data_IF_339379327286
#
_entry.id   IF_339379327286
#
_cell.length_a   1.000
_cell.length_b   1.000
_cell.length_c   1.000
_cell.angle_alpha   90.00
_cell.angle_beta   90.00
_cell.angle_gamma   90.00
#
_symmetry.space_group_name_H-M   'P 1'
#
loop_
_entity.id
_entity.type
_entity.pdbx_description
1 polymer ?
#
# COMPACT_ATOMS: atom_id res chain seq x y z
N UNK A 1 15.52 19.22 -7.72
CA UNK A 1 15.24 17.81 -7.97
C UNK A 1 16.36 17.05 -8.08
N UNK A 2 16.36 15.77 -7.41
CA UNK A 2 17.33 14.56 -7.58
C UNK A 2 16.42 13.84 -8.35
N UNK A 3 16.83 13.15 -9.48
CA UNK A 3 16.87 12.59 -10.26
C UNK A 3 17.19 11.20 -10.21
N UNK A 4 16.35 9.79 -9.66
CA UNK A 4 16.84 8.64 -9.09
C UNK A 4 16.35 7.70 -10.73
N UNK A 5 17.77 7.21 -10.23
CA UNK A 5 18.13 6.09 -11.72
C UNK A 5 17.92 4.99 -11.28
N UNK A 6 16.92 4.16 -11.63
CA UNK A 6 16.46 2.89 -11.19
C UNK A 6 17.30 1.54 -12.00
N UNK A 7 17.59 1.06 -11.44
CA UNK A 7 18.64 -0.03 -11.82
C UNK A 7 17.44 -1.54 -11.56
N UNK A 8 17.16 -2.26 -12.63
CA UNK A 8 16.47 -2.96 -12.97
C UNK A 8 16.15 -4.76 -12.09
N UNK A 9 15.01 -5.00 -11.47
CA UNK A 9 15.36 -6.26 -10.32
C UNK A 9 15.69 -7.35 -11.38
N UNK A 10 17.09 -7.98 -10.99
CA UNK A 10 17.56 -9.00 -11.90
C UNK A 10 17.01 -10.47 -11.55
N UNK A 11 15.88 -10.89 -10.84
CA UNK A 11 15.29 -11.77 -11.32
C UNK A 11 14.07 -12.09 -12.08
N UNK A 12 13.66 -11.03 -12.83
CA UNK A 12 12.47 -10.64 -13.99
C UNK A 12 13.31 -11.18 -15.06
N UNK A 13 13.13 -12.38 -15.60
CA UNK A 13 12.99 -12.52 -17.05
C UNK A 13 12.57 -11.69 -17.78
N UNK A 14 13.10 -11.28 -19.01
CA UNK A 14 12.72 -9.89 -19.54
C UNK A 14 11.68 -9.35 -20.25
N UNK A 15 10.02 -10.16 -19.47
CA UNK A 15 8.51 -9.95 -19.51
C UNK A 15 8.07 -10.17 -18.64
N UNK A 16 9.07 -9.40 -17.37
CA UNK A 16 8.09 -10.07 -15.72
C UNK A 16 8.09 -9.07 -14.56
N UNK A 17 8.35 -7.51 -15.33
CA UNK A 17 8.52 -6.13 -14.17
C UNK A 17 6.59 -6.33 -14.16
N UNK A 18 6.07 -7.15 -15.04
CA UNK A 18 4.66 -7.82 -15.00
C UNK A 18 4.36 -8.34 -14.38
N UNK A 19 4.74 -9.06 -12.67
CA UNK A 19 4.28 -9.56 -11.80
C UNK A 19 3.46 -8.91 -11.20
N UNK A 20 4.43 -7.57 -10.20
CA UNK A 20 3.81 -7.24 -9.54
C UNK A 20 2.75 -5.72 -9.64
N UNK A 21 3.03 -5.74 -11.15
CA UNK A 21 2.07 -4.15 -11.39
C UNK A 21 0.82 -5.06 -11.88
N UNK A 22 0.85 -6.02 -12.49
CA UNK A 22 -0.50 -7.33 -12.64
C UNK A 22 -1.06 -7.47 -11.18
N UNK A 23 -0.08 -7.40 -10.18
CA UNK A 23 -0.82 -7.85 -9.05
C UNK A 23 -1.48 -7.14 -8.41
N UNK A 24 -1.07 -5.83 -8.80
CA UNK A 24 -1.64 -4.07 -7.91
C UNK A 24 -2.74 -4.27 -8.58
N UNK A 25 -2.84 -4.33 -9.91
CA UNK A 25 -4.22 -4.59 -11.25
C UNK A 25 -5.22 -5.37 -10.65
N UNK A 26 -5.13 -6.58 -10.11
CA UNK A 26 -5.67 -7.46 -9.15
C UNK A 26 -6.17 -7.08 -8.51
N UNK A 27 -4.93 -5.86 -7.13
CA UNK A 27 -5.67 -6.04 -5.91
C UNK A 27 -6.54 -4.78 -6.64
N UNK A 28 -6.81 -4.04 -7.14
CA UNK A 28 -7.51 -2.52 -7.31
C UNK A 28 -8.53 -3.29 -7.97
N UNK A 29 -8.76 -4.14 -8.80
CA UNK A 29 -10.29 -5.16 -9.45
C UNK A 29 -10.89 -5.45 -8.34
N UNK A 30 -10.25 -6.16 -7.27
CA UNK A 30 -11.06 -7.11 -6.32
C UNK A 30 -11.56 -6.29 -5.12
N UNK A 31 -10.84 -4.78 -4.93
CA UNK A 31 -11.61 -4.33 -4.10
C UNK A 31 -12.52 -3.21 -4.48
N UNK A 32 -12.52 -2.74 -5.59
CA UNK A 32 -13.41 -2.08 -7.15
C UNK A 32 -15.00 -3.00 -6.78
N UNK A 33 -14.50 -4.24 -7.09
CA UNK A 33 -15.81 -5.47 -6.68
C UNK A 33 -16.44 -5.35 -4.98
N UNK A 34 -16.04 -5.25 -4.73
CA UNK A 34 -16.26 -4.83 -2.93
C UNK A 34 -17.18 -3.82 -2.92
N UNK A 35 -16.06 -2.71 -3.11
CA UNK A 35 -16.98 -1.25 -3.38
C UNK A 35 -18.37 -1.38 -4.05
N UNK A 36 -18.20 -1.82 -5.11
CA UNK A 36 -19.62 -2.00 -5.88
C UNK A 36 -20.65 -2.86 -5.25
N UNK A 37 -20.23 -4.12 -4.84
CA UNK A 37 -21.64 -4.60 -4.15
C UNK A 37 -21.90 -4.20 -3.00
N UNK A 38 -21.48 -3.05 -2.52
CA UNK A 38 -21.96 -2.24 -1.58
C UNK A 38 -23.19 -1.46 -1.47
N UNK A 39 -23.24 -1.66 -3.30
CA UNK A 39 -24.71 -0.81 -3.78
C UNK A 39 -25.72 -1.12 -3.47
N UNK A 40 -25.79 -2.58 -3.25
CA UNK A 40 -27.51 -2.90 -3.79
C UNK A 40 -27.63 -3.78 -1.92
N UNK A 41 -28.43 -2.63 -1.87
CA UNK A 41 -29.33 -3.08 -0.79
C UNK A 41 -28.99 -3.16 1.02
N UNK A 42 -29.80 -2.75 1.86
CA UNK A 42 -29.48 -2.92 3.50
C UNK A 42 -29.91 -4.54 3.43
N UNK A 43 -30.54 -5.23 2.73
CA UNK A 43 -30.75 -6.98 2.37
C UNK A 43 -29.39 -7.82 2.54
N UNK A 44 -28.55 -7.47 2.20
CA UNK A 44 -27.23 -8.22 1.65
C UNK A 44 -26.42 -8.21 3.03
N UNK A 45 -26.12 -6.97 3.62
CA UNK A 45 -25.71 -7.07 5.06
C UNK A 45 -26.60 -7.53 5.83
N UNK A 46 -27.58 -8.35 6.53
CA UNK A 46 -28.26 -9.33 6.88
C UNK A 46 -28.00 -10.15 6.71
N UNK A 47 -27.40 -11.01 5.78
CA UNK A 47 -27.75 -12.55 5.38
C UNK A 47 -26.18 -12.25 5.47
N UNK A 48 -25.03 -11.40 5.50
CA UNK A 48 -23.65 -11.71 5.33
C UNK A 48 -22.76 -10.80 6.88
N UNK A 49 -22.88 -11.27 7.49
CA UNK A 49 -22.22 -10.08 8.36
C UNK A 49 -21.03 -9.84 8.67
N UNK A 50 -20.15 -10.90 7.88
CA UNK A 50 -18.93 -10.68 7.97
C UNK A 50 -18.51 -9.21 7.62
N UNK A 51 -17.28 -8.93 8.06
CA UNK A 51 -16.48 -7.11 7.83
C UNK A 51 -16.73 -6.79 6.46
N UNK A 52 -17.36 -6.20 5.25
CA UNK A 52 -16.92 -6.21 4.52
C UNK A 52 -15.15 -5.08 4.27
N UNK A 53 -14.44 -5.62 4.35
CA UNK A 53 -13.23 -4.90 3.60
C UNK A 53 -13.11 -4.33 2.25
N UNK A 54 -13.26 -2.86 2.06
CA UNK A 54 -12.79 -2.18 0.37
C UNK A 54 -11.35 -2.39 0.42
N UNK A 55 -10.32 -2.47 1.61
CA UNK A 55 -8.97 -2.38 1.18
C UNK A 55 -8.18 -3.76 1.62
N UNK A 56 -7.09 -3.60 0.57
CA UNK A 56 -6.36 -4.75 0.95
C UNK A 56 -4.68 -3.94 1.42
N UNK A 57 -4.88 -3.70 2.52
CA UNK A 57 -3.20 -2.73 2.84
C UNK A 57 -2.03 -3.77 2.62
N UNK A 58 -1.17 -3.15 1.73
CA UNK A 58 -0.04 -3.67 1.62
C UNK A 58 1.51 -2.58 1.49
N UNK A 59 2.89 -3.52 1.61
CA UNK A 59 3.81 -2.92 1.77
C UNK A 59 4.69 -3.79 0.61
N UNK A 60 5.39 -2.35 0.42
CA UNK A 60 6.64 -2.95 -1.10
C UNK A 60 7.56 -2.49 -0.94
N UNK A 61 8.13 -2.89 -1.56
CA UNK A 61 9.89 -3.20 -1.69
C UNK A 61 10.56 -2.18 -3.30
N UNK A 62 10.84 -1.70 -3.00
CA UNK A 62 11.85 -1.27 -4.18
C UNK A 62 12.86 -2.24 -5.30
N UNK A 63 13.14 -2.16 -6.13
CA UNK A 63 14.29 -2.56 -6.89
C UNK A 63 16.01 -2.20 -6.09
N UNK A 64 15.95 -1.58 -5.06
CA UNK A 64 17.00 -1.55 -4.51
C UNK A 64 17.03 -2.68 -3.01
N UNK A 65 16.07 -3.60 -3.09
CA UNK A 65 15.46 -4.28 -1.77
C UNK A 65 15.04 -3.24 -0.63
N UNK A 66 14.38 -2.18 -0.35
CA UNK A 66 14.54 -1.27 0.42
C UNK A 66 12.75 -0.80 0.38
N UNK A 67 12.13 -1.23 1.55
CA UNK A 67 10.93 -0.44 1.76
C UNK A 67 10.39 0.37 1.06
N UNK A 68 9.39 0.83 0.40
CA UNK A 68 8.91 2.34 -0.35
C UNK A 68 8.34 2.45 0.62
N UNK A 69 8.66 4.08 1.22
CA UNK A 69 8.25 5.30 1.93
C UNK A 69 7.60 6.03 1.60
N UNK A 70 6.28 6.70 1.98
CA UNK A 70 6.40 8.17 1.67
C UNK A 70 5.54 9.10 2.70
N UNK A 71 5.87 10.32 2.93
CA UNK A 71 5.71 11.46 3.53
C UNK A 71 3.90 12.09 3.42
N UNK A 72 3.35 11.80 4.46
CA UNK A 72 2.34 12.39 4.71
C UNK A 72 1.66 13.54 5.63
N UNK A 73 0.69 14.31 5.39
CA UNK A 73 0.23 15.27 6.45
C UNK A 73 -1.19 15.13 6.87
N UNK A 74 -1.39 14.83 8.24
CA UNK A 74 -2.75 14.84 8.72
C UNK A 74 -3.38 15.89 8.61
N UNK A 75 -4.90 16.02 9.13
CA UNK A 75 -5.76 17.25 8.87
C UNK A 75 -5.20 18.27 9.68
N UNK A 76 -4.96 18.13 11.00
CA UNK A 76 -3.93 18.92 12.23
C UNK A 76 -2.69 19.69 11.65
N UNK A 77 -2.02 19.11 10.10
CA UNK A 77 -1.00 19.89 9.92
C UNK A 77 0.32 18.70 10.31
N UNK A 78 0.40 17.43 11.08
CA UNK A 78 1.41 17.33 11.24
C UNK A 78 1.96 16.35 10.45
N UNK A 79 3.15 16.09 9.98
CA UNK A 79 3.61 15.47 8.69
C UNK A 79 3.92 13.75 9.79
N UNK A 80 3.56 12.28 8.64
CA UNK A 80 3.97 11.02 9.12
C UNK A 80 4.70 10.37 8.17
N UNK A 81 5.01 9.48 8.39
CA UNK A 81 5.98 8.77 7.32
C UNK A 81 5.17 7.43 7.76
N UNK A 82 4.57 6.79 6.37
CA UNK A 82 4.10 5.45 6.07
C UNK A 82 5.19 4.17 4.87
N UNK A 83 4.81 3.05 5.19
CA UNK A 83 5.69 2.30 4.32
C UNK A 83 3.82 1.43 3.73
N UNK A 84 2.70 1.62 4.65
CA UNK A 84 1.35 0.79 4.14
C UNK A 84 0.69 1.64 3.33
N UNK A 85 0.46 1.35 2.25
CA UNK A 85 -0.56 1.66 1.05
C UNK A 85 -1.77 0.64 0.82
N UNK A 86 -2.79 1.61 0.38
CA UNK A 86 -3.76 0.65 -0.39
C UNK A 86 -3.66 1.26 -1.77
N UNK A 87 -3.64 -0.04 -3.07
CA UNK A 87 -4.19 0.37 -4.50
C UNK A 87 -5.36 1.04 -4.40
N UNK A 88 -4.81 2.62 -5.18
CA UNK A 88 -6.37 3.38 -5.79
C UNK A 88 -6.28 2.75 -7.12
N UNK A 89 -5.57 3.20 -7.93
CA UNK A 89 -5.75 2.37 -9.00
C UNK A 89 -4.50 2.21 -9.99
N UNK A 90 -4.40 1.89 -11.05
CA UNK A 90 -3.19 1.26 -11.99
C UNK A 90 -3.65 1.63 -13.43
N UNK A 91 -2.49 2.62 -13.75
CA UNK A 91 -2.74 3.47 -15.24
C UNK A 91 -1.27 3.24 -15.53
N UNK A 92 -1.81 2.50 -16.94
CA UNK A 92 -0.64 1.78 -17.63
C UNK A 92 0.63 0.93 -16.94
N UNK A 93 1.95 1.63 -16.65
CA UNK A 93 2.84 0.94 -15.95
C UNK A 93 3.27 1.72 -14.38
N UNK A 94 2.14 2.70 -14.28
CA UNK A 94 2.17 3.44 -12.80
C UNK A 94 0.93 2.91 -11.81
N UNK A 95 1.52 2.77 -10.70
CA UNK A 95 -0.14 2.38 -9.52
C UNK A 95 0.24 3.77 -9.09
N UNK A 96 -1.05 4.15 -8.69
CA UNK A 96 -1.60 5.38 -8.06
C UNK A 96 -1.54 4.32 -6.30
N UNK A 97 -1.16 4.74 -5.21
CA UNK A 97 -1.05 4.29 -4.18
C UNK A 97 -1.30 5.57 -2.75
N UNK A 98 -2.99 5.36 -2.44
CA UNK A 98 -3.21 5.64 -1.22
C UNK A 98 -2.29 5.32 -0.31
N UNK A 99 -2.26 6.55 0.67
CA UNK A 99 -1.00 6.58 1.41
C UNK A 99 -2.11 6.25 3.06
N UNK A 100 -1.64 4.70 3.82
CA UNK A 100 -2.15 4.43 5.17
C UNK A 100 -1.29 4.76 6.38
N UNK A 101 -1.71 5.45 7.46
CA UNK A 101 -1.27 5.76 8.25
C UNK A 101 -1.57 5.25 9.49
N UNK A 102 -0.44 4.50 9.74
CA UNK A 102 -0.64 3.22 11.12
C UNK A 102 -0.74 4.43 12.36
N UNK A 103 -1.24 3.88 13.04
CA UNK A 103 -1.58 4.03 14.46
C UNK A 103 -0.86 2.44 15.46
N UNK A 104 0.19 2.65 16.39
CA UNK A 104 0.68 3.78 16.97
C UNK A 104 1.68 4.08 15.31
N UNK A 105 2.20 5.66 15.71
CA UNK A 105 2.59 5.59 14.46
C UNK A 105 3.76 5.02 13.75
N UNK A 106 4.90 5.32 13.20
CA UNK A 106 6.41 4.86 12.75
C UNK A 106 7.51 5.44 13.40
N UNK A 107 7.81 4.97 14.54
CA UNK A 107 8.93 5.62 15.14
C UNK A 107 10.30 5.18 14.28
N UNK A 108 10.70 5.97 13.09
CA UNK A 108 12.11 5.70 12.42
C UNK A 108 13.05 6.65 13.18
N UNK A 109 14.03 5.78 13.51
CA UNK A 109 14.93 6.51 14.64
C UNK A 109 16.09 7.63 13.55
N UNK A 110 16.17 8.22 14.45
CA UNK A 110 16.69 9.80 14.06
C UNK A 110 18.47 8.93 12.98
N UNK A 111 18.78 9.45 11.84
CA UNK A 111 20.10 8.83 11.08
C UNK A 111 19.86 7.64 10.75
N UNK A 112 18.50 7.24 10.52
CA UNK A 112 18.37 5.78 9.57
C UNK A 112 17.99 6.41 8.01
N UNK A 113 18.31 6.00 7.73
CA UNK A 113 18.00 6.31 5.63
C UNK A 113 16.94 5.68 5.48
N UNK A 114 16.27 4.46 5.67
CA UNK A 114 15.59 3.53 5.48
C UNK A 114 14.19 2.86 6.75
N UNK A 115 13.32 2.36 6.54
CA UNK A 115 12.53 2.01 7.58
C UNK A 115 13.11 0.52 8.14
N UNK A 116 13.34 -0.21 9.17
CA UNK A 116 13.64 -0.88 9.36
C UNK A 116 12.19 -2.07 9.58
N UNK A 117 12.49 -3.30 8.54
CA UNK A 117 11.64 -3.97 8.51
C UNK A 117 10.91 -4.70 10.04
N UNK A 118 12.00 -4.75 10.68
CA UNK A 118 11.39 -5.53 12.07
C UNK A 118 11.09 -4.29 12.95
N UNK A 119 10.91 -3.47 12.55
CA UNK A 119 9.55 -2.07 13.14
C UNK A 119 8.37 -2.70 12.77
N UNK A 120 8.22 -2.76 11.55
CA UNK A 120 6.90 -2.80 10.62
C UNK A 120 6.25 -4.25 11.37
N UNK A 121 6.65 -5.23 12.09
CA UNK A 121 6.04 -6.41 12.32
C UNK A 121 5.91 -6.73 13.32
N UNK A 122 6.68 -5.67 14.50
CA UNK A 122 6.30 -5.86 15.78
C UNK A 122 4.72 -5.41 16.35
N UNK A 123 3.89 -4.50 15.72
CA UNK A 123 2.72 -3.88 15.94
C UNK A 123 1.66 -5.10 15.87
N UNK A 124 1.39 -5.53 17.44
CA UNK A 124 0.02 -6.10 17.28
C UNK A 124 -1.39 -5.43 17.41
N UNK A 125 -1.05 -4.01 17.94
CA UNK A 125 -2.12 -3.65 17.95
C UNK A 125 -2.01 -2.55 16.57
N UNK A 126 -1.54 -2.70 15.31
CA UNK A 126 -1.54 -1.90 13.99
C UNK A 126 -2.57 -1.95 13.36
N UNK A 127 -3.41 -0.76 13.97
CA UNK A 127 -3.94 0.03 13.16
C UNK A 127 -3.89 1.09 11.61
N UNK A 128 -4.26 0.78 10.51
CA UNK A 128 -3.93 1.32 9.37
C UNK A 128 -5.40 2.76 9.51
N UNK A 129 -4.67 3.88 9.15
CA UNK A 129 -6.14 5.30 8.62
C UNK A 129 -6.51 5.22 7.56
N UNK A 130 -7.18 5.04 6.44
CA UNK A 130 -7.24 6.07 4.96
C UNK A 130 -7.12 7.35 5.40
N UNK A 131 -6.29 8.02 4.73
CA UNK A 131 -6.01 9.29 4.26
C UNK A 131 -6.37 9.95 2.97
N UNK A 132 -6.58 9.03 2.31
CA UNK A 132 -7.34 9.94 1.10
C UNK A 132 -6.08 10.44 0.16
N UNK A 133 -4.79 10.62 0.76
CA UNK A 133 -3.64 11.36 -0.14
C UNK A 133 -2.76 10.34 -1.33
N UNK A 134 -2.35 10.29 -1.74
CA UNK A 134 -1.89 9.64 -2.80
C UNK A 134 -0.79 10.04 -3.12
N UNK A 135 -0.11 8.72 -3.59
CA UNK A 135 1.21 9.02 -4.54
C UNK A 135 1.61 7.69 -5.18
N UNK A 136 2.55 8.66 -6.77
CA UNK A 136 2.52 7.75 -7.89
C UNK A 136 3.73 6.92 -8.09
N UNK A 137 3.78 5.75 -8.39
CA UNK A 137 5.07 5.07 -8.16
C UNK A 137 5.16 4.01 -9.63
N UNK A 138 6.15 4.15 -10.79
CA UNK A 138 6.39 3.29 -11.55
C UNK A 138 6.63 1.97 -11.04
N UNK A 139 5.75 1.04 -11.66
CA UNK A 139 5.83 -0.32 -11.24
C UNK A 139 7.17 -0.47 -11.62
N UNK A 140 8.25 -0.84 -12.23
CA UNK A 140 9.45 -0.82 -12.83
C UNK A 140 10.37 -0.31 -11.66
N UNK A 141 10.31 0.56 -10.82
CA UNK A 141 10.65 0.78 -9.67
C UNK A 141 10.60 -0.14 -8.49
N UNK A 142 9.01 -1.08 -8.42
CA UNK A 142 8.64 -2.24 -7.54
C UNK A 142 9.42 -3.51 -8.09
N UNK A 143 9.97 -3.77 -6.35
CA UNK A 143 10.34 -5.67 -6.43
C UNK A 143 9.51 -6.52 -6.04
N UNK A 144 9.06 -6.20 -4.58
CA UNK A 144 8.28 -6.84 -4.01
C UNK A 144 6.86 -6.71 -3.45
N UNK A 145 5.66 -7.13 -3.27
CA UNK A 145 4.90 -7.08 -2.75
C UNK A 145 4.33 -8.19 -1.07
N UNK A 146 3.80 -7.22 -0.17
CA UNK A 146 3.31 -8.11 0.77
C UNK A 146 1.77 -7.75 1.25
N UNK A 147 0.61 -8.31 1.28
CA UNK A 147 -0.40 -8.25 1.25
C UNK A 147 -0.50 -8.62 2.89
N UNK A 148 -1.30 -7.70 3.42
CA UNK A 148 -1.35 -7.22 5.00
C UNK A 148 -2.76 -7.60 5.47
N UNK A 149 -3.78 -8.02 6.43
CA UNK A 149 -4.76 -8.96 6.67
C UNK A 149 -5.51 -7.27 6.85
N UNK A 150 -6.92 -6.94 6.05
CA UNK A 150 -8.24 -6.55 5.83
C UNK A 150 -8.20 -5.84 7.33
N UNK A 151 -8.26 -6.69 8.39
CA UNK A 151 -8.77 -6.26 9.77
C UNK A 151 -7.73 -4.70 10.08
N UNK A 152 -6.84 -4.64 9.70
CA UNK A 152 -5.81 -3.69 10.26
C UNK A 152 -6.29 -2.17 9.47
N UNK A 153 -7.32 -2.03 8.91
CA UNK A 153 -8.35 -0.61 8.31
C UNK A 153 -9.26 -0.53 8.88
N UNK A 154 -9.38 0.76 9.35
CA UNK A 154 -10.63 1.58 9.71
C UNK A 154 -10.87 2.96 9.17
#
# INVERSE_FOLDING_TARGET
MKSFHCHSCSSCSKNTCSCVCETLKGIAKEQDRVQKSCGNGCYEKLLNPEPVYDTVPLILTTNMNRLLYALGDTREGESFITVFFRVDRVDGNCAVLELLRPFPELEIPAGMADVPLNQVVRNNDLLLVRTGQCTIVDCECLCTLKCLDPSFVE
#
